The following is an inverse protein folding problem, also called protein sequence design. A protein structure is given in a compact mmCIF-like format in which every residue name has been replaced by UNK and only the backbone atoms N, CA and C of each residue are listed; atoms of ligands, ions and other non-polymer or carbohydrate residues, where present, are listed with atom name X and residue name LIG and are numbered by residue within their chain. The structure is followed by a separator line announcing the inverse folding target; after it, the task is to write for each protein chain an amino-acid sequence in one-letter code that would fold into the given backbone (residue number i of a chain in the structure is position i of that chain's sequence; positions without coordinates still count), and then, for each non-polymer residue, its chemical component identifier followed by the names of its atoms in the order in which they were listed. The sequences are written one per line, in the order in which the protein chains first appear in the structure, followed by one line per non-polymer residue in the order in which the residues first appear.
data_IF_119270817634
#
_entry.id   IF_119270817634
#
_cell.length_a   1.000
_cell.length_b   1.000
_cell.length_c   1.000
_cell.angle_alpha   90.00
_cell.angle_beta   90.00
_cell.angle_gamma   90.00
#
_symmetry.space_group_name_H-M   'P 1'
#
loop_
_entity.id
_entity.type
_entity.pdbx_description
1 polymer ?
#
# COMPACT_ATOMS: atom_id res chain seq x y z
N UNK A 1 23.83 -21.82 19.80
CA UNK A 1 23.31 -20.89 19.16
C UNK A 1 21.70 -20.90 19.52
N UNK A 2 20.83 -20.57 20.91
CA UNK A 2 19.40 -20.39 21.07
C UNK A 2 19.16 -19.52 19.57
N UNK A 3 18.08 -20.98 18.95
CA UNK A 3 17.45 -19.88 18.00
C UNK A 3 16.14 -19.64 18.76
N UNK A 4 16.32 -17.96 18.69
CA UNK A 4 15.32 -16.86 18.76
C UNK A 4 14.05 -17.29 18.12
N UNK A 5 12.82 -17.74 18.91
CA UNK A 5 11.87 -18.34 18.33
C UNK A 5 10.83 -17.17 18.04
N UNK A 6 10.94 -16.99 16.51
CA UNK A 6 10.40 -15.60 16.06
C UNK A 6 9.11 -16.09 14.71
N UNK A 7 8.10 -15.13 14.79
CA UNK A 7 7.36 -15.55 13.84
C UNK A 7 7.68 -15.56 12.35
N UNK A 8 8.63 -14.69 12.44
CA UNK A 8 9.42 -14.92 10.85
C UNK A 8 10.64 -15.21 10.99
N UNK A 9 11.26 -16.18 9.84
CA UNK A 9 12.73 -16.78 9.16
C UNK A 9 13.12 -15.68 8.90
N UNK A 10 14.80 -15.68 8.61
CA UNK A 10 15.60 -14.93 7.67
C UNK A 10 15.66 -15.38 6.09
N UNK A 11 15.75 -14.72 5.31
CA UNK A 11 14.95 -15.06 3.65
C UNK A 11 13.72 -15.36 3.11
N UNK A 12 12.61 -14.89 4.89
CA UNK A 12 11.29 -15.23 4.49
C UNK A 12 10.98 -13.82 3.51
N UNK A 13 10.08 -14.16 3.01
CA UNK A 13 9.52 -12.95 2.37
C UNK A 13 7.89 -12.70 2.98
N UNK A 14 7.60 -11.60 3.19
CA UNK A 14 6.58 -10.70 3.84
C UNK A 14 5.81 -9.70 3.07
N UNK A 15 4.95 -9.57 3.25
CA UNK A 15 3.85 -8.39 3.26
C UNK A 15 3.91 -7.30 3.86
N UNK A 16 4.35 -5.72 3.70
CA UNK A 16 4.39 -4.75 4.66
C UNK A 16 3.53 -3.87 4.32
N UNK A 17 2.14 -3.25 4.73
CA UNK A 17 0.96 -2.86 4.27
C UNK A 17 1.34 -1.83 3.62
N UNK A 18 0.97 -1.08 2.63
CA UNK A 18 1.20 -0.38 1.77
C UNK A 18 2.50 -0.18 1.51
N UNK A 19 3.40 -0.85 1.57
CA UNK A 19 4.55 -1.06 1.20
C UNK A 19 4.93 -2.09 0.27
N UNK A 20 4.38 -2.84 0.14
CA UNK A 20 4.65 -3.76 -0.72
C UNK A 20 5.15 -5.09 0.10
N UNK A 21 6.07 -6.18 -1.08
CA UNK A 21 6.87 -7.54 -0.57
C UNK A 21 8.04 -6.88 -0.19
N UNK A 22 8.46 -7.59 1.06
CA UNK A 22 10.43 -7.50 1.22
C UNK A 22 10.35 -8.64 1.87
N UNK A 23 11.96 -8.56 2.28
CA UNK A 23 12.32 -10.04 2.02
C UNK A 23 13.43 -9.67 4.00
N UNK A 24 13.19 -10.56 4.81
CA UNK A 24 13.43 -10.44 5.94
C UNK A 24 15.28 -10.68 5.71
N UNK A 25 16.05 -9.60 5.84
CA UNK A 25 17.53 -10.00 5.71
C UNK A 25 17.97 -10.57 7.05
N UNK A 26 18.02 -10.35 8.10
CA UNK A 26 18.43 -10.70 9.10
C UNK A 26 17.62 -10.21 10.28
N UNK A 27 18.04 -11.00 11.92
CA UNK A 27 17.05 -10.55 13.13
C UNK A 27 18.41 -10.47 13.88
N UNK A 28 18.14 -9.04 14.21
CA UNK A 28 19.10 -8.35 14.90
C UNK A 28 18.68 -8.17 16.53
N UNK A 29 19.28 -8.20 17.59
CA UNK A 29 19.39 -7.49 18.75
C UNK A 29 20.08 -6.23 18.79
N UNK A 30 19.04 -4.93 18.83
CA UNK A 30 19.90 -3.71 19.25
C UNK A 30 19.40 -3.27 20.21
N UNK A 31 20.12 -2.38 21.02
CA UNK A 31 20.10 -1.34 22.29
C UNK A 31 19.13 -0.49 22.03
N UNK A 32 18.28 -0.36 22.75
CA UNK A 32 17.41 1.16 21.99
C UNK A 32 16.86 1.86 23.94
N UNK A 33 17.05 2.64 24.51
CA UNK A 33 17.45 3.36 25.66
C UNK A 33 18.18 2.19 26.72
N UNK A 34 17.90 1.54 27.46
CA UNK A 34 18.21 0.75 28.39
C UNK A 34 17.66 -1.05 28.42
N UNK A 35 16.98 -1.26 27.20
CA UNK A 35 16.64 -2.53 26.73
C UNK A 35 16.71 -2.67 25.40
N UNK A 36 17.30 -4.34 25.40
CA UNK A 36 17.70 -5.15 24.37
C UNK A 36 16.26 -5.69 23.60
N UNK A 37 15.92 -5.06 22.04
CA UNK A 37 15.20 -5.32 21.66
C UNK A 37 15.50 -6.15 20.28
N UNK A 38 14.74 -7.37 19.34
CA UNK A 38 14.86 -7.82 18.71
C UNK A 38 14.49 -6.78 17.15
N UNK A 39 15.12 -7.40 16.50
CA UNK A 39 14.24 -6.04 15.52
C UNK A 39 14.70 -7.26 14.13
N UNK A 40 13.66 -7.11 13.09
CA UNK A 40 13.52 -7.91 11.73
C UNK A 40 14.03 -6.17 10.91
N UNK A 41 15.20 -6.38 10.06
CA UNK A 41 16.18 -6.27 9.06
C UNK A 41 15.14 -6.32 7.66
N UNK A 42 14.28 -5.79 7.75
CA UNK A 42 13.49 -6.11 6.09
C UNK A 42 14.31 -4.83 4.82
N UNK A 43 14.02 -5.78 4.11
CA UNK A 43 14.60 -5.22 2.74
C UNK A 43 13.28 -5.29 1.69
N UNK A 44 12.75 -3.79 1.70
CA UNK A 44 11.83 -3.69 0.63
C UNK A 44 12.18 -3.49 -1.33
N UNK A 45 11.38 -4.87 -1.94
CA UNK A 45 11.99 -4.79 -2.95
C UNK A 45 11.10 -3.61 -4.19
N UNK A 46 10.70 -2.57 -3.46
CA UNK A 46 9.50 -1.73 -4.36
C UNK A 46 9.85 -0.71 -4.08
N UNK A 47 10.78 0.08 -2.86
CA UNK A 47 11.47 1.07 -2.63
C UNK A 47 12.69 1.11 -2.91
N UNK A 48 13.31 0.13 -2.39
CA UNK A 48 14.95 -0.40 -2.45
C UNK A 48 15.02 0.10 -1.31
N UNK A 49 14.89 0.10 -0.21
CA UNK A 49 15.05 0.45 1.44
C UNK A 49 14.90 -0.96 1.95
N UNK A 50 16.08 -0.73 3.34
CA UNK A 50 16.07 -1.82 4.48
C UNK A 50 15.85 -0.71 5.65
N UNK A 51 14.30 -1.54 6.22
CA UNK A 51 13.84 -0.92 7.24
C UNK A 51 14.44 -2.00 8.72
N UNK A 52 13.72 -1.01 9.59
CA UNK A 52 14.30 -2.05 10.89
C UNK A 52 12.81 -2.04 11.71
N UNK A 53 12.12 -3.41 12.21
CA UNK A 53 10.92 -3.09 12.65
C UNK A 53 10.91 -4.28 14.17
N UNK A 54 10.68 -3.34 15.29
CA UNK A 54 10.68 -4.31 16.33
C UNK A 54 9.81 -5.52 16.28
N UNK A 55 10.13 -6.92 16.47
CA UNK A 55 9.35 -8.19 16.31
C UNK A 55 8.18 -8.06 16.84
N UNK A 56 8.24 -7.36 18.24
CA UNK A 56 7.10 -7.36 18.98
C UNK A 56 6.06 -6.71 17.99
N UNK A 57 6.24 -5.42 17.20
CA UNK A 57 5.38 -5.00 16.71
C UNK A 57 5.25 -4.98 15.41
N UNK A 58 5.56 -5.89 14.85
CA UNK A 58 5.17 -6.84 13.61
C UNK A 58 3.39 -7.25 13.18
N UNK A 59 3.14 -7.38 14.19
CA UNK A 59 1.20 -7.72 13.87
C UNK A 59 1.01 -6.59 14.03
N UNK A 60 1.02 -5.38 15.09
CA UNK A 60 0.16 -3.92 15.03
C UNK A 60 0.56 -3.43 13.60
N UNK A 61 1.82 -3.54 13.02
CA UNK A 61 1.82 -3.00 11.71
C UNK A 61 1.23 -3.58 11.00
N UNK A 62 0.49 -4.60 10.85
CA UNK A 62 -0.48 -5.53 10.05
C UNK A 62 1.31 -6.35 9.11
N UNK A 63 2.36 -6.68 9.50
CA UNK A 63 3.02 -7.66 9.00
C UNK A 63 2.70 -8.64 8.82
N UNK A 64 2.73 -9.61 7.68
CA UNK A 64 2.52 -11.03 7.82
C UNK A 64 2.80 -11.80 6.40
N UNK A 65 3.10 -12.87 6.44
CA UNK A 65 3.64 -14.07 5.12
C UNK A 65 2.72 -13.38 3.83
N UNK A 66 3.19 -13.86 3.15
CA UNK A 66 3.03 -13.89 1.61
C UNK A 66 1.60 -14.91 1.48
N UNK A 67 0.82 -14.52 0.48
CA UNK A 67 -0.09 -15.73 0.51
C UNK A 67 0.31 -16.53 -0.13
N UNK A 68 -0.37 -17.68 0.00
CA UNK A 68 -0.13 -19.01 -0.59
C UNK A 68 -1.01 -18.98 -1.90
N UNK A 69 -0.40 -19.93 -2.30
CA UNK A 69 -0.77 -20.31 -4.35
C UNK A 69 -2.29 -20.14 -4.86
N UNK A 70 -2.92 -20.76 -3.66
CA UNK A 70 -4.79 -21.14 -3.51
C UNK A 70 -5.33 -19.61 -3.66
N UNK A 71 -4.85 -18.82 -2.35
CA UNK A 71 -5.01 -17.73 -1.72
C UNK A 71 -5.06 -16.61 -3.24
N UNK A 72 -3.96 -16.49 -3.52
CA UNK A 72 -2.96 -16.02 -4.46
C UNK A 72 -4.36 -16.02 -5.89
N UNK A 73 -4.63 -17.36 -6.75
CA UNK A 73 -5.48 -17.85 -7.39
C UNK A 73 -7.18 -17.38 -6.90
N UNK A 74 -7.21 -17.52 -5.55
CA UNK A 74 -8.50 -16.95 -5.23
C UNK A 74 -8.90 -15.46 -5.52
N UNK A 75 -7.92 -14.70 -5.20
CA UNK A 75 -8.13 -13.64 -5.72
C UNK A 75 -8.51 -12.66 -7.21
N UNK A 76 -7.08 -13.27 -7.62
CA UNK A 76 -7.16 -13.40 -9.22
C UNK A 76 -9.01 -13.90 -9.74
N UNK A 77 -9.50 -14.95 -9.63
CA UNK A 77 -11.06 -15.29 -9.66
C UNK A 77 -11.96 -14.01 -9.27
N UNK A 78 -11.66 -13.75 -7.67
CA UNK A 78 -12.27 -12.69 -7.09
C UNK A 78 -12.13 -10.99 -7.81
N UNK A 79 -11.79 -10.71 -8.85
CA UNK A 79 -10.98 -9.62 -9.48
C UNK A 79 -12.57 -9.77 -11.22
N UNK A 80 -12.52 -10.97 -11.32
CA UNK A 80 -13.69 -11.52 -11.87
C UNK A 80 -15.14 -11.04 -11.88
N UNK A 81 -15.30 -11.50 -10.80
CA UNK A 81 -17.04 -11.44 -10.36
C UNK A 81 -17.48 -10.39 -10.39
N UNK A 82 -19.33 -10.17 -10.81
CA UNK A 82 -19.52 -9.33 -10.01
C UNK A 82 -19.78 -8.65 -9.03
N UNK A 83 -20.09 -6.99 -9.08
CA UNK A 83 -19.77 -6.39 -7.71
C UNK A 83 -20.88 -5.56 -7.74
N UNK A 84 -21.08 -5.15 -6.43
CA UNK A 84 -21.97 -3.71 -6.60
C UNK A 84 -21.20 -2.50 -6.91
N UNK A 85 -21.19 -1.48 -7.38
CA UNK A 85 -20.61 -0.36 -7.27
C UNK A 85 -20.94 0.20 -6.20
N UNK A 86 -19.53 0.46 -5.59
CA UNK A 86 -19.29 1.23 -4.28
C UNK A 86 -19.91 2.74 -4.74
N UNK A 87 -20.04 3.85 -3.93
CA UNK A 87 -20.64 4.82 -4.59
C UNK A 87 -19.81 5.86 -5.33
N UNK A 88 -20.95 6.92 -6.03
CA UNK A 88 -20.41 7.90 -6.88
C UNK A 88 -19.83 8.67 -6.45
N UNK A 89 -19.93 8.77 -5.13
CA UNK A 89 -19.13 10.40 -4.27
C UNK A 89 -17.49 9.71 -4.40
N UNK A 90 -16.51 10.47 -4.99
CA UNK A 90 -15.62 9.50 -5.24
C UNK A 90 -14.60 10.23 -3.69
N UNK A 91 -14.95 11.15 -2.94
CA UNK A 91 -13.94 11.84 -1.80
C UNK A 91 -14.56 10.13 -0.67
N UNK A 92 -15.71 9.76 -0.87
CA UNK A 92 -15.79 8.54 0.42
C UNK A 92 -15.65 7.42 -0.47
N UNK A 93 -15.92 7.33 -1.72
CA UNK A 93 -14.64 5.84 -2.34
C UNK A 93 -13.42 5.60 -2.40
N UNK A 94 -12.72 7.07 -2.10
CA UNK A 94 -11.07 7.08 -1.91
C UNK A 94 -10.82 6.54 -0.42
N UNK A 95 -11.53 7.24 0.10
CA UNK A 95 -11.28 6.74 1.83
C UNK A 95 -11.75 5.28 1.71
N UNK A 96 -12.69 4.77 1.72
CA UNK A 96 -13.25 3.84 1.76
C UNK A 96 -12.15 2.71 1.03
N UNK A 97 -11.45 2.73 -0.53
CA UNK A 97 -10.62 2.19 -0.80
C UNK A 97 -8.87 1.96 0.12
N UNK A 98 -8.92 3.89 0.64
CA UNK A 98 -7.71 3.73 1.39
C UNK A 98 -7.92 2.74 2.84
N UNK A 99 -9.02 2.85 3.35
CA UNK A 99 -8.99 2.00 4.23
C UNK A 99 -8.93 0.32 4.26
N UNK A 100 -8.91 0.05 3.04
CA UNK A 100 -8.68 -1.44 2.76
C UNK A 100 -7.31 -1.14 2.47
N UNK A 101 -6.76 -0.57 1.75
CA UNK A 101 -5.33 -0.45 1.63
C UNK A 101 -4.06 -0.59 3.11
N UNK A 102 -5.52 -0.21 4.09
CA UNK A 102 -4.55 0.45 5.27
C UNK A 102 -4.46 -1.17 6.02
N UNK A 103 -5.60 -2.01 5.56
CA UNK A 103 -5.63 -3.55 6.21
C UNK A 103 -4.78 -4.46 5.14
N UNK A 104 -4.75 -4.47 4.28
CA UNK A 104 -3.65 -4.53 3.37
C UNK A 104 -3.33 -6.21 3.06
N UNK A 105 -5.03 -7.34 3.01
CA UNK A 105 -5.46 -8.36 2.58
C UNK A 105 -5.15 -7.99 0.78
N UNK A 106 -4.70 -9.25 0.56
CA UNK A 106 -4.89 -9.60 -0.67
C UNK A 106 -6.23 -9.45 -1.15
N UNK A 107 -7.30 -9.62 -0.71
CA UNK A 107 -8.61 -9.46 -1.47
C UNK A 107 -8.95 -8.03 -1.08
N UNK A 108 -9.00 -7.38 -0.19
CA UNK A 108 -8.79 -5.81 -0.18
C UNK A 108 -8.38 -5.22 -0.93
N UNK A 109 -6.92 -5.51 -1.30
CA UNK A 109 -6.13 -5.42 -2.82
C UNK A 109 -6.94 -5.37 -3.66
N UNK A 110 -7.17 -6.54 -4.15
CA UNK A 110 -8.12 -7.14 -5.25
C UNK A 110 -9.02 -6.42 -5.50
N UNK A 111 -10.15 -6.16 -3.98
CA UNK A 111 -11.18 -5.39 -4.49
C UNK A 111 -10.98 -3.43 -5.03
N UNK A 112 -9.64 -3.25 -4.27
CA UNK A 112 -9.52 -1.95 -4.53
C UNK A 112 -9.70 -1.78 -5.72
N UNK A 113 -8.41 -2.57 -6.85
CA UNK A 113 -8.62 -2.89 -8.13
C UNK A 113 -9.66 -3.34 -9.04
N UNK A 114 -10.41 -4.03 -9.15
CA UNK A 114 -11.39 -4.16 -9.46
C UNK A 114 -12.43 -3.26 -9.21
N UNK A 115 -12.70 -2.46 -7.57
CA UNK A 115 -13.80 -1.11 -7.78
C UNK A 115 -13.26 0.19 -8.85
N UNK A 116 -11.75 0.19 -9.09
CA UNK A 116 -11.52 1.49 -9.51
C UNK A 116 -11.03 1.28 -10.81
N UNK A 117 -10.61 0.03 -11.09
CA UNK A 117 -10.56 -0.25 -12.91
C UNK A 117 -11.86 -0.13 -13.61
N UNK A 118 -13.17 -0.60 -12.74
CA UNK A 118 -14.84 -0.15 -13.61
C UNK A 118 -14.95 1.31 -13.68
N UNK A 119 -14.64 2.26 -12.24
CA UNK A 119 -15.11 2.71 -12.27
C UNK A 119 -14.25 4.28 -13.83
N UNK A 120 -12.50 3.35 -14.03
CA UNK A 120 -12.30 4.80 -15.11
C UNK A 120 -12.97 4.15 -16.01
N UNK A 121 -13.36 2.93 -16.79
CA UNK A 121 -14.10 2.47 -17.71
C UNK A 121 -15.38 3.14 -17.62
N UNK A 122 -15.73 4.24 -17.04
CA UNK A 122 -17.19 5.49 -17.11
C UNK A 122 -16.39 6.73 -16.84
N UNK A 123 -15.35 6.99 -16.35
CA UNK A 123 -15.46 8.32 -16.16
C UNK A 123 -13.88 8.20 -15.73
N UNK A 124 -13.24 9.27 -15.68
CA UNK A 124 -11.61 9.10 -15.65
C UNK A 124 -12.18 9.68 -14.29
N UNK A 125 -10.32 8.53 -13.67
CA UNK A 125 -10.73 8.77 -12.22
C UNK A 125 -9.63 10.18 -11.75
N UNK A 126 -9.85 11.13 -11.13
CA UNK A 126 -9.47 11.89 -9.80
C UNK A 126 -7.85 11.27 -10.01
N UNK A 127 -7.19 12.32 -9.68
CA UNK A 127 -5.30 12.10 -9.57
C UNK A 127 -5.16 10.70 -8.05
N UNK A 128 -6.05 11.30 -7.01
CA UNK A 128 -5.98 10.92 -5.94
C UNK A 128 -6.33 9.27 -5.94
N UNK A 129 -7.55 8.83 -6.67
CA UNK A 129 -7.75 7.66 -7.31
C UNK A 129 -6.81 6.76 -8.04
N UNK A 130 -6.33 7.91 -9.11
CA UNK A 130 -5.43 7.03 -9.71
C UNK A 130 -3.91 6.43 -9.28
N UNK A 131 -3.18 7.39 -8.52
CA UNK A 131 -2.34 7.09 -8.04
C UNK A 131 -2.44 5.50 -6.86
N UNK A 132 -3.98 5.45 -6.37
CA UNK A 132 -4.13 4.60 -5.60
C UNK A 132 -4.32 3.01 -6.32
N UNK A 133 -4.96 3.30 -7.30
CA UNK A 133 -5.31 1.98 -8.19
C UNK A 133 -3.87 1.31 -8.66
N UNK A 134 -2.78 2.70 -8.98
CA UNK A 134 -1.50 2.36 -9.40
C UNK A 134 -0.70 1.73 -8.37
N UNK A 135 -0.92 2.37 -7.28
CA UNK A 135 -0.15 1.84 -5.91
C UNK A 135 -1.08 0.25 -6.02
N UNK A 136 -2.27 -0.01 -5.59
CA UNK A 136 -2.76 -1.12 -5.21
C UNK A 136 -2.55 -2.30 -6.00
N UNK A 137 -2.57 -2.07 -7.78
CA UNK A 137 -2.17 -2.84 -8.25
C UNK A 137 -0.69 -3.50 -8.66
N UNK A 138 0.16 -2.65 -7.92
CA UNK A 138 1.48 -2.89 -7.93
C UNK A 138 1.54 -3.96 -7.23
N UNK A 139 0.74 -3.49 -5.53
CA UNK A 139 1.13 -4.42 -4.46
C UNK A 139 0.68 -6.18 -4.91
N UNK A 140 -0.81 -6.06 -5.46
CA UNK A 140 -1.23 -6.72 -6.15
C UNK A 140 -0.28 -7.98 -7.17
N UNK A 141 0.01 -7.24 -8.21
CA UNK A 141 0.90 -8.01 -8.95
C UNK A 141 2.14 -8.36 -8.44
N UNK A 142 2.60 -7.67 -7.41
CA UNK A 142 4.33 -7.90 -6.78
C UNK A 142 4.02 -9.28 -5.53
N UNK A 143 2.81 -9.32 -5.00
CA UNK A 143 2.58 -10.10 -4.29
C UNK A 143 2.15 -11.62 -5.19
N UNK A 144 1.32 -11.36 -5.93
CA UNK A 144 0.80 -12.68 -6.63
C UNK A 144 2.26 -13.44 -7.65
N UNK A 145 2.77 -12.39 -7.98
CA UNK A 145 3.92 -13.03 -8.65
C UNK A 145 5.00 -13.99 -7.74
N UNK A 146 5.20 -13.42 -6.55
CA UNK A 146 6.17 -13.96 -5.56
C UNK A 146 5.37 -15.90 -5.10
N UNK A 147 4.09 -15.27 -5.07
CA UNK A 147 3.24 -16.46 -4.74
C UNK A 147 3.39 -17.52 -5.60
N UNK A 148 3.05 -16.87 -6.71
CA UNK A 148 2.63 -17.83 -8.22
C UNK A 148 4.22 -18.52 -8.94
N UNK A 149 5.05 -17.53 -8.68
CA UNK A 149 6.82 -17.89 -8.70
C UNK A 149 6.15 -17.84 -10.44
N UNK A 150 5.85 -16.30 -10.82
CA UNK A 150 5.86 -15.59 -12.56
C UNK A 150 6.38 -14.36 -12.48
N UNK A 151 6.57 -14.03 -13.36
CA UNK A 151 7.01 -12.62 -13.72
C UNK A 151 5.39 -11.58 -13.52
N UNK A 152 5.76 -10.89 -13.19
CA UNK A 152 4.87 -9.14 -12.93
C UNK A 152 3.91 -9.23 -14.27
N UNK A 153 4.59 -9.19 -15.50
CA UNK A 153 4.25 -9.01 -16.61
C UNK A 153 2.87 -10.67 -16.83
N UNK A 154 3.36 -11.64 -16.59
CA UNK A 154 2.33 -12.58 -16.65
C UNK A 154 1.07 -12.33 -15.66
N UNK A 155 1.53 -12.23 -14.17
CA UNK A 155 0.61 -11.75 -13.72
C UNK A 155 -0.25 -10.43 -13.94
N UNK A 156 0.25 -9.55 -14.32
CA UNK A 156 -0.25 -8.30 -15.08
C UNK A 156 -1.63 -9.18 -15.98
N UNK A 157 -1.17 -9.76 -16.89
CA UNK A 157 -2.32 -10.53 -18.18
C UNK A 157 -2.85 -10.70 -17.16
N UNK A 158 -2.76 -11.99 -15.99
CA UNK A 158 -3.57 -13.07 -15.47
C UNK A 158 -5.19 -12.01 -15.09
N UNK A 159 -4.50 -10.90 -14.58
CA UNK A 159 -5.54 -9.87 -13.83
C UNK A 159 -6.18 -8.83 -15.11
N UNK A 160 -5.90 -8.55 -15.94
CA UNK A 160 -5.91 -8.14 -16.85
C UNK A 160 -7.04 -8.52 -17.49
N UNK A 161 -6.72 -9.82 -18.18
CA UNK A 161 -7.65 -10.72 -18.53
C UNK A 161 -9.06 -11.10 -17.41
N UNK A 162 -9.02 -11.39 -16.58
CA UNK A 162 -10.21 -11.02 -15.47
C UNK A 162 -11.08 -10.06 -15.37
N UNK A 163 -9.85 -8.81 -15.61
CA UNK A 163 -10.81 -7.03 -15.41
C UNK A 163 -11.43 -6.81 -16.72
N UNK A 164 -11.47 -7.23 -18.35
CA UNK A 164 -12.20 -6.75 -19.80
C UNK A 164 -13.27 -7.13 -19.92
N UNK A 165 -13.16 -8.68 -19.28
CA UNK A 165 -14.88 -8.88 -19.61
C UNK A 165 -15.97 -8.41 -19.13
N UNK A 166 -15.77 -7.52 -17.85
CA UNK A 166 -16.53 -7.28 -16.91
C UNK A 166 -16.59 -5.11 -17.28
N UNK A 167 -15.43 -5.26 -17.99
CA UNK A 167 -15.17 -3.46 -18.43
C UNK A 167 -16.38 -3.15 -19.32
N UNK A 168 -16.18 -4.37 -20.70
CA UNK A 168 -16.97 -4.57 -21.66
C UNK A 168 -18.67 -4.23 -21.21
N UNK A 169 -19.13 -5.31 -20.14
CA UNK A 169 -20.64 -5.28 -19.81
C UNK A 169 -21.10 -4.29 -18.83
N UNK A 170 -19.93 -3.54 -18.00
CA UNK A 170 -20.79 -1.81 -17.74
C UNK A 170 -21.08 -1.22 -18.25
N UNK A 171 -19.61 -0.93 -19.35
CA UNK A 171 -19.90 -0.08 -20.22
C UNK A 171 -21.39 0.06 -20.97
N UNK A 172 -21.81 -1.40 -21.30
CA UNK A 172 -23.44 -1.28 -22.25
C UNK A 172 -24.58 -1.22 -21.08
N UNK A 173 -24.16 -1.43 -19.86
CA UNK A 173 -25.54 -1.44 -18.70
C UNK A 173 -25.68 0.34 -18.12
N UNK A 174 -24.21 0.94 -18.46
CA UNK A 174 -24.67 2.48 -18.00
C UNK A 174 -24.70 3.35 -19.18
N UNK A 175 -25.00 3.18 -20.28
CA UNK A 175 -25.68 4.09 -21.42
C UNK A 175 -26.54 4.07 -21.08
N UNK A 176 -27.73 3.39 -20.02
CA UNK A 176 -28.99 3.45 -19.66
C UNK A 176 -29.47 4.44 -18.10
N UNK A 177 -28.27 4.33 -17.74
CA UNK A 177 -28.23 5.00 -16.38
C UNK A 177 -27.42 5.92 -16.05
N UNK A 178 -26.37 6.77 -17.50
CA UNK A 178 -26.23 7.84 -17.31
C UNK A 178 -26.35 8.96 -17.40
N UNK A 179 -28.18 9.25 -17.58
CA UNK A 179 -29.14 9.96 -17.81
C UNK A 179 -29.28 10.85 -16.49
N UNK A 180 -29.36 10.26 -15.54
CA UNK A 180 -30.11 10.67 -14.06
C UNK A 180 -28.87 11.41 -13.42
N UNK A 181 -27.36 11.47 -13.58
CA UNK A 181 -26.38 11.93 -13.09
C UNK A 181 -25.07 12.64 -13.75
N UNK A 182 -25.96 13.26 -14.63
CA UNK A 182 -25.43 14.39 -15.03
C UNK A 182 -25.45 15.35 -14.01
N UNK A 183 -24.39 16.52 -13.34
CA UNK A 183 -23.87 17.71 -13.07
C UNK A 183 -24.35 17.31 -11.28
N UNK A 184 -22.79 17.32 -10.83
CA UNK A 184 -22.71 18.05 -9.74
C UNK A 184 -21.26 17.49 -9.04
N UNK A 185 -20.40 18.11 -9.43
CA UNK A 185 -19.11 18.21 -8.33
C UNK A 185 -17.80 18.46 -9.25
N UNK A 186 -17.73 19.32 -10.46
CA UNK A 186 -16.28 19.50 -10.49
C UNK A 186 -15.82 20.80 -9.51
N UNK A 187 -15.85 20.77 -8.49
CA UNK A 187 -15.13 21.58 -7.54
C UNK A 187 -13.74 20.91 -7.59
N UNK A 188 -12.75 21.84 -8.50
CA UNK A 188 -11.10 21.51 -8.45
C UNK A 188 -10.47 21.61 -6.73
N UNK A 189 -10.23 20.30 -6.43
CA UNK A 189 -10.03 19.86 -5.02
C UNK A 189 -8.05 20.36 -5.72
N UNK A 190 -7.33 21.80 -5.97
CA UNK A 190 -6.35 21.88 -6.00
C UNK A 190 -5.39 22.42 -4.53
N UNK A 191 -5.94 21.99 -3.37
CA UNK A 191 -5.68 22.52 -2.44
C UNK A 191 -5.36 21.46 -1.35
N UNK A 192 -4.16 20.95 -1.60
CA UNK A 192 -3.62 19.74 -0.68
C UNK A 192 -2.26 19.69 -0.56
N UNK A 193 -1.12 20.41 -1.37
CA UNK A 193 -0.45 19.95 -1.45
C UNK A 193 0.24 21.39 -1.36
N UNK A 194 0.47 22.02 0.26
CA UNK A 194 1.36 22.56 0.91
C UNK A 194 1.16 22.62 2.22
N UNK A 195 1.94 21.78 3.15
CA UNK A 195 1.67 22.16 4.28
C UNK A 195 2.76 21.17 5.01
N UNK A 196 3.43 21.28 4.48
CA UNK A 196 5.00 20.18 5.27
C UNK A 196 6.09 21.58 5.44
N UNK A 197 5.72 22.33 6.00
CA UNK A 197 6.79 23.44 6.56
C UNK A 197 7.64 22.71 7.23
N UNK A 198 9.30 22.70 7.02
CA UNK A 198 10.02 22.19 7.74
C UNK A 198 10.42 23.45 8.88
N UNK A 199 10.07 23.22 9.99
CA UNK A 199 10.21 24.07 11.23
C UNK A 199 11.74 23.78 11.51
N UNK A 200 12.71 24.30 10.69
CA UNK A 200 13.82 24.70 11.09
C UNK A 200 14.07 25.40 12.48
N UNK A 201 14.61 25.17 13.53
CA UNK A 201 14.74 25.09 14.69
C UNK A 201 15.91 25.89 14.52
N UNK A 202 16.53 27.15 14.06
CA UNK A 202 17.51 27.70 14.27
C UNK A 202 18.00 28.06 15.68
N UNK A 203 18.49 27.29 16.36
CA UNK A 203 19.01 27.44 17.41
C UNK A 203 20.14 28.33 17.35
N UNK A 204 19.62 29.66 17.77
CA UNK A 204 20.56 30.91 17.96
C UNK A 204 20.94 30.23 19.03
N UNK A 205 22.42 30.33 19.43
CA UNK A 205 23.50 30.48 20.83
C UNK A 205 24.12 31.55 20.42
N UNK A 206 23.83 32.42 20.70
CA UNK A 206 25.14 33.91 20.75
C UNK A 206 24.61 33.89 22.38
N UNK A 207 26.25 33.97 23.03
CA UNK A 207 26.47 34.83 24.47
C UNK A 207 27.60 34.11 24.41
N UNK A 208 28.86 34.88 24.05
CA UNK A 208 29.50 36.07 24.11
C UNK A 208 30.03 36.02 25.92
N UNK A 209 31.47 36.71 25.79
CA UNK A 209 31.70 37.16 27.28
C UNK A 209 32.59 36.30 28.13
N UNK A 210 33.96 36.49 27.85
CA UNK A 210 34.83 37.08 28.59
C UNK A 210 34.85 37.17 30.00
N UNK A 211 35.80 36.98 30.65
CA UNK A 211 36.34 37.38 31.64
C UNK A 211 38.35 36.45 31.84
N UNK A 212 39.10 37.30 31.53
CA UNK A 212 40.27 37.44 32.64
C UNK A 212 40.60 36.87 34.01
N UNK A 213 41.63 36.62 34.17
CA UNK A 213 42.67 36.67 35.39
C UNK A 213 43.01 35.56 35.58
N UNK A 214 44.32 35.00 35.81
CA UNK A 214 45.56 35.09 36.25
C UNK A 214 45.26 34.00 37.52
N UNK A 215 46.24 33.10 37.72
CA UNK A 215 47.58 33.09 38.80
C UNK A 215 48.04 31.28 38.26
#
# INVERSE_FOLDING_TARGET
MSSIDTPYKVNQKIVYPSQGVGTIQDIKEKKFKDQMILYYVIYLDVSDMTIMIPVEKSDELGIRAIVSKEEALQAIEMIGQEFEPITSDWKLRYQMNLDLLKKGSINDIASIVRCLYHRSKVKELPILERKLYDSAKKLLEDEIAYSLEKTNKEVEAMIHAKLEPLGLMHAKTQSSFAKDFADEDDEEFNDLDEDSEDEDEEDDDDDMMDDDEEW
#
